data_IF_165483200190
#
_entry.id   IF_165483200190
#
_cell.length_a   1.000
_cell.length_b   1.000
_cell.length_c   1.000
_cell.angle_alpha   90.00
_cell.angle_beta   90.00
_cell.angle_gamma   90.00
#
_symmetry.space_group_name_H-M   'P 1'
#
loop_
_entity.id
_entity.type
_entity.pdbx_description
1 polymer ?
#
# COMPACT_ATOMS: atom_id res chain seq x y z
N UNK A 1 -8.70 -6.82 -0.49
CA UNK A 1 -6.92 -7.35 -1.55
C UNK A 1 -7.16 -8.89 -0.74
N UNK A 2 -6.49 -9.56 -2.11
CA UNK A 2 -6.55 -11.12 -1.54
C UNK A 2 -5.71 -11.95 -0.50
N UNK A 3 -6.65 -12.85 -0.03
CA UNK A 3 -6.07 -13.66 1.66
C UNK A 3 -4.85 -13.29 2.03
N UNK A 4 -3.64 -13.70 0.76
CA UNK A 4 -2.69 -14.13 0.77
C UNK A 4 -1.77 -12.32 0.84
N UNK A 5 -1.93 -11.61 0.25
CA UNK A 5 -1.51 -10.24 0.90
C UNK A 5 -1.79 -9.71 2.01
N UNK A 6 -3.16 -10.15 2.72
CA UNK A 6 -3.90 -9.63 3.36
C UNK A 6 -2.76 -10.22 4.51
N UNK A 7 -2.63 -11.61 4.53
CA UNK A 7 -1.67 -12.56 5.65
C UNK A 7 -0.40 -12.43 5.85
N UNK A 8 0.00 -11.83 4.37
CA UNK A 8 1.62 -10.74 4.63
C UNK A 8 1.62 -9.78 5.75
N UNK A 9 0.65 -8.99 5.26
CA UNK A 9 0.84 -7.60 5.73
C UNK A 9 0.21 -7.62 7.16
N UNK A 10 -0.53 -8.34 8.10
CA UNK A 10 -0.66 -9.05 9.02
C UNK A 10 0.38 -9.43 9.79
N UNK A 11 1.42 -10.33 9.37
CA UNK A 11 2.56 -11.19 9.77
C UNK A 11 3.50 -10.27 9.75
N UNK A 12 3.53 -8.86 9.01
CA UNK A 12 5.00 -8.37 8.51
C UNK A 12 4.58 -7.18 9.44
N UNK A 13 3.63 -6.24 9.40
CA UNK A 13 3.38 -4.90 9.87
C UNK A 13 3.01 -5.38 11.24
N UNK A 14 3.93 -5.67 11.95
CA UNK A 14 3.86 -5.78 13.65
C UNK A 14 4.67 -5.13 14.70
N UNK A 15 3.75 -4.98 15.68
CA UNK A 15 4.48 -4.19 16.54
C UNK A 15 6.25 -3.95 16.53
N UNK A 16 6.62 -2.96 17.24
CA UNK A 16 7.87 -2.76 17.14
C UNK A 16 8.98 -2.89 15.97
N UNK A 17 8.15 -3.14 14.66
CA UNK A 17 8.74 -2.84 12.87
C UNK A 17 8.26 -1.85 12.71
N UNK A 18 6.42 -2.13 11.82
CA UNK A 18 5.73 -0.87 11.27
C UNK A 18 5.41 -0.01 12.26
N UNK A 19 4.77 -0.39 13.95
CA UNK A 19 4.85 0.81 14.50
C UNK A 19 4.99 0.49 15.57
N UNK A 20 4.63 1.51 16.64
CA UNK A 20 4.94 1.25 18.06
C UNK A 20 4.11 2.56 19.19
N UNK A 21 3.94 1.44 20.12
CA UNK A 21 2.74 2.74 21.24
C UNK A 21 4.42 2.67 22.61
N UNK A 22 4.34 4.00 22.34
CA UNK A 22 4.40 4.65 23.96
C UNK A 22 3.13 5.45 24.80
N UNK A 23 3.83 5.70 25.91
CA UNK A 23 2.86 5.99 26.85
C UNK A 23 1.61 6.32 26.35
N UNK A 24 1.60 7.03 25.21
CA UNK A 24 0.41 7.98 25.09
C UNK A 24 0.40 8.25 23.81
N UNK A 25 1.20 7.76 23.03
CA UNK A 25 1.49 7.71 21.66
C UNK A 25 1.81 6.77 20.77
N UNK A 26 1.01 6.65 19.54
CA UNK A 26 1.45 5.60 18.21
C UNK A 26 2.25 6.37 17.48
N UNK A 27 3.16 5.52 17.51
CA UNK A 27 4.61 5.58 16.42
C UNK A 27 4.69 5.29 15.54
N UNK A 28 4.74 6.24 14.71
CA UNK A 28 4.92 5.38 13.30
C UNK A 28 6.18 4.93 12.32
N UNK A 29 6.53 4.14 12.19
CA UNK A 29 7.97 3.49 11.63
C UNK A 29 8.28 3.31 10.25
N UNK A 30 7.09 3.16 9.18
CA UNK A 30 7.14 2.80 8.06
C UNK A 30 7.41 4.18 7.41
N UNK A 31 7.45 5.18 7.70
CA UNK A 31 7.95 6.63 7.01
C UNK A 31 8.43 6.98 6.13
N UNK A 32 9.89 5.93 5.88
CA UNK A 32 10.33 5.95 4.83
C UNK A 32 9.83 5.13 3.51
N UNK A 33 9.11 4.47 3.84
CA UNK A 33 8.72 3.37 2.43
C UNK A 33 7.57 4.65 1.76
N UNK A 34 8.03 4.19 0.53
CA UNK A 34 7.26 4.65 -0.66
C UNK A 34 6.01 3.58 -1.18
N UNK A 35 4.65 3.87 -1.44
CA UNK A 35 3.87 2.69 -1.47
C UNK A 35 3.21 3.03 -2.56
N UNK A 36 2.93 2.07 -3.88
CA UNK A 36 1.97 2.74 -5.12
C UNK A 36 1.40 1.22 -5.31
N UNK A 37 -0.02 1.39 -4.80
CA UNK A 37 -1.51 0.58 -5.14
C UNK A 37 -1.72 0.30 -6.82
N UNK A 38 -1.85 -0.69 -7.35
CA UNK A 38 -2.75 -0.85 -8.05
C UNK A 38 -3.56 -2.52 -8.25
N UNK A 39 -4.26 -1.61 -8.33
CA UNK A 39 -6.03 -2.68 -7.90
C UNK A 39 -6.49 -2.83 -9.46
N UNK A 40 -6.95 -4.57 -9.83
CA UNK A 40 -7.39 -4.68 -10.83
C UNK A 40 -8.98 -5.58 -10.35
N UNK A 41 -9.75 -4.53 -11.25
CA UNK A 41 -11.10 -4.51 -11.05
C UNK A 41 -11.98 -5.18 -12.31
N UNK A 42 -12.79 -6.29 -11.42
CA UNK A 42 -13.62 -6.58 -12.92
C UNK A 42 -14.59 -5.61 -13.17
N UNK A 43 -15.18 -5.21 -12.54
CA UNK A 43 -16.39 -4.36 -12.57
C UNK A 43 -15.97 -2.79 -13.41
N UNK A 44 -17.11 -2.14 -14.02
CA UNK A 44 -17.08 -0.63 -14.02
C UNK A 44 -16.71 0.53 -12.81
N UNK A 45 -16.72 1.47 -13.18
CA UNK A 45 -16.11 2.73 -12.25
C UNK A 45 -17.58 3.19 -11.75
N UNK A 46 -18.63 3.04 -12.64
CA UNK A 46 -20.18 3.35 -11.82
C UNK A 46 -20.79 2.52 -10.69
N UNK A 47 -20.16 1.01 -10.94
CA UNK A 47 -20.22 0.00 -10.14
C UNK A 47 -19.56 0.26 -8.98
N UNK A 48 -17.69 0.80 -9.01
CA UNK A 48 -17.42 1.11 -7.70
C UNK A 48 -17.49 2.46 -6.97
N UNK A 49 -18.20 3.30 -7.69
CA UNK A 49 -19.08 4.50 -7.12
C UNK A 49 -20.78 4.14 -6.41
N UNK A 50 -21.27 3.61 -7.11
CA UNK A 50 -22.96 3.22 -6.63
C UNK A 50 -22.84 2.30 -5.07
N UNK A 51 -21.59 1.54 -4.97
CA UNK A 51 -21.34 0.73 -3.79
C UNK A 51 -20.52 1.54 -2.67
N UNK A 52 -19.63 2.39 -3.08
CA UNK A 52 -18.63 2.97 -2.53
C UNK A 52 -17.20 2.19 -2.00
N UNK A 53 -16.95 1.23 -3.01
CA UNK A 53 -15.67 0.34 -2.79
C UNK A 53 -14.75 0.83 -3.29
N UNK A 54 -14.43 2.38 -4.22
CA UNK A 54 -13.24 2.97 -4.14
C UNK A 54 -13.03 3.59 -2.70
N UNK A 55 -14.02 4.30 -1.99
CA UNK A 55 -13.96 4.52 -0.71
C UNK A 55 -13.59 4.09 0.48
N UNK A 56 -13.98 2.20 0.13
CA UNK A 56 -14.32 1.40 1.27
C UNK A 56 -12.33 1.38 1.22
N UNK A 57 -12.01 1.12 -0.19
CA UNK A 57 -10.44 0.31 -0.47
C UNK A 57 -9.52 1.58 0.04
N UNK A 58 -9.68 2.70 -0.21
CA UNK A 58 -8.98 3.89 0.28
C UNK A 58 -9.28 4.02 1.75
N UNK A 59 -9.87 3.79 2.19
CA UNK A 59 -10.19 4.07 3.76
C UNK A 59 -9.52 2.97 4.01
N UNK A 60 -9.38 1.65 4.17
CA UNK A 60 -9.24 0.70 4.57
C UNK A 60 -7.86 -0.05 4.21
N UNK A 61 -6.92 0.91 3.23
CA UNK A 61 -5.62 -0.05 2.80
C UNK A 61 -5.26 1.01 2.86
N UNK A 62 -5.13 2.35 1.95
CA UNK A 62 -4.29 3.41 1.47
C UNK A 62 -4.15 4.38 3.36
N UNK A 63 -5.09 4.42 4.01
CA UNK A 63 -5.31 4.84 5.62
C UNK A 63 -5.11 4.09 6.29
N UNK A 64 -5.99 3.17 6.77
CA UNK A 64 -6.22 1.97 7.52
C UNK A 64 -4.70 0.96 7.66
N UNK A 65 -4.12 0.75 6.57
CA UNK A 65 -2.30 -0.15 6.70
C UNK A 65 -1.73 0.68 6.56
N UNK A 66 -1.13 1.52 5.48
CA UNK A 66 -0.24 2.42 5.16
C UNK A 66 0.14 3.56 6.15
N UNK A 67 -1.00 4.62 5.80
CA UNK A 67 -0.80 5.82 6.81
C UNK A 67 -1.03 5.51 8.10
N UNK A 68 -1.42 4.14 8.97
CA UNK A 68 -1.55 4.15 10.28
C UNK A 68 0.18 3.28 10.69
N UNK A 69 0.71 3.12 9.91
CA UNK A 69 2.11 2.63 10.01
C UNK A 69 2.86 3.88 8.99
N UNK A 70 2.39 4.81 8.77
CA UNK A 70 3.41 6.15 8.29
C UNK A 70 3.80 5.90 6.88
N UNK A 71 3.50 4.69 6.23
CA UNK A 71 3.91 4.58 5.02
C UNK A 71 3.70 5.23 3.89
N UNK A 72 4.20 6.18 2.78
CA UNK A 72 3.31 7.58 1.79
C UNK A 72 2.78 6.43 0.94
N UNK A 73 1.93 6.73 1.12
CA UNK A 73 1.33 6.38 -0.51
C UNK A 73 0.98 7.50 -1.79
N UNK A 74 1.87 6.86 -2.82
CA UNK A 74 2.43 8.06 -3.59
C UNK A 74 1.54 7.72 -4.77
N UNK A 75 0.82 6.17 -4.84
CA UNK A 75 -0.26 6.08 -6.17
C UNK A 75 -1.43 5.31 -5.67
N UNK A 76 -2.34 5.39 -5.99
CA UNK A 76 -3.57 4.25 -5.82
C UNK A 76 -4.19 4.41 -6.62
N UNK A 77 -4.20 3.26 -7.85
CA UNK A 77 -4.88 3.17 -8.95
C UNK A 77 -5.38 2.27 -9.04
N UNK A 78 -6.66 2.38 -9.95
CA UNK A 78 -7.72 0.95 -9.62
C UNK A 78 -7.89 0.88 -11.72
N UNK A 79 -7.77 -0.03 -11.78
CA UNK A 79 -7.65 -0.76 -13.65
C UNK A 79 -9.15 -1.60 -13.55
N UNK A 80 -10.17 -1.08 -14.04
CA UNK A 80 -11.42 -1.35 -13.74
C UNK A 80 -11.74 -2.06 -14.72
N UNK A 81 -13.03 -2.50 -15.13
CA UNK A 81 -13.31 -3.35 -16.21
C UNK A 81 -11.91 -4.50 -16.93
N UNK A 82 -11.33 -4.64 -15.80
CA UNK A 82 -10.52 -6.02 -16.41
C UNK A 82 -10.93 -7.34 -16.87
N UNK A 83 -12.25 -7.30 -17.09
CA UNK A 83 -13.04 -8.89 -17.58
C UNK A 83 -13.52 -8.46 -18.79
N UNK A 84 -14.52 -7.14 -19.28
CA UNK A 84 -14.37 -6.87 -20.19
C UNK A 84 -14.22 -5.97 -21.11
N UNK A 85 -12.95 -4.84 -20.99
CA UNK A 85 -11.79 -4.17 -21.96
C UNK A 85 -11.22 -5.39 -22.66
N UNK A 86 -10.54 -4.68 -23.44
CA UNK A 86 -9.35 -5.70 -24.34
C UNK A 86 -8.20 -4.87 -23.17
N UNK A 87 -7.51 -6.01 -23.00
CA UNK A 87 -6.08 -6.38 -22.37
C UNK A 87 -4.98 -4.92 -22.56
N UNK A 88 -5.11 -5.39 -23.89
CA UNK A 88 -3.97 -4.30 -24.27
C UNK A 88 -4.24 -2.86 -23.60
N UNK A 89 -5.12 -2.46 -23.58
CA UNK A 89 -6.02 -1.09 -22.82
C UNK A 89 -4.79 -0.63 -21.69
N UNK A 90 -5.24 -2.06 -20.59
CA UNK A 90 -4.65 -1.99 -19.04
C UNK A 90 -3.17 -2.10 -19.03
N UNK A 91 -2.68 -3.15 -20.12
CA UNK A 91 -1.34 -3.62 -20.32
C UNK A 91 -0.53 -2.01 -20.87
N UNK A 92 -0.70 -1.14 -21.69
CA UNK A 92 -0.45 0.06 -22.05
C UNK A 92 -0.77 1.32 -21.05
N UNK A 93 -1.88 1.16 -19.99
CA UNK A 93 -1.79 2.16 -18.79
C UNK A 93 -0.85 1.54 -17.83
N UNK A 94 -0.40 0.25 -17.34
CA UNK A 94 0.40 0.05 -16.34
C UNK A 94 1.95 0.09 -16.66
N UNK A 95 1.99 -0.06 -18.02
CA UNK A 95 2.96 0.16 -18.91
C UNK A 95 3.63 1.57 -19.15
N UNK A 96 2.39 2.58 -18.90
CA UNK A 96 2.80 4.05 -19.33
C UNK A 96 3.24 4.48 -17.45
N UNK A 97 2.44 3.52 -16.62
CA UNK A 97 2.81 3.77 -15.17
C UNK A 97 4.03 3.49 -14.53
N UNK A 98 4.60 1.80 -14.75
CA UNK A 98 5.61 1.64 -14.68
C UNK A 98 6.81 2.78 -15.23
N UNK A 99 6.95 2.99 -15.99
CA UNK A 99 7.60 4.31 -16.76
C UNK A 99 7.95 5.62 -15.65
N UNK A 100 6.93 5.92 -15.37
CA UNK A 100 6.86 6.77 -14.50
C UNK A 100 6.92 6.42 -13.19
N UNK A 101 6.49 5.36 -12.42
CA UNK A 101 7.46 5.21 -11.32
C UNK A 101 8.68 4.72 -11.17
N UNK A 102 9.42 4.33 -12.49
CA UNK A 102 10.98 3.88 -12.65
C UNK A 102 11.58 5.21 -12.49
N UNK A 103 10.94 6.19 -13.49
CA UNK A 103 11.72 7.80 -13.52
C UNK A 103 11.54 8.21 -12.12
N UNK A 104 10.76 8.38 -11.60
CA UNK A 104 10.38 8.81 -10.32
C UNK A 104 11.46 8.18 -8.89
N UNK A 105 11.72 6.94 -9.14
CA UNK A 105 12.67 6.66 -8.10
C UNK A 105 14.00 6.60 -8.65
N UNK A 106 14.47 6.76 -10.03
CA UNK A 106 15.89 7.41 -9.90
C UNK A 106 16.58 8.33 -10.12
N UNK A 107 15.51 9.18 -9.31
CA UNK A 107 15.82 10.36 -8.51
C UNK A 107 15.94 10.40 -6.87
N UNK A 108 15.88 8.97 -6.40
CA UNK A 108 15.75 8.97 -4.87
C UNK A 108 17.13 8.29 -4.21
N UNK A 109 17.39 9.44 -3.05
CA UNK A 109 18.95 8.76 -2.72
C UNK A 109 18.38 7.36 -1.92
N UNK A 110 19.60 6.21 -1.77
CA UNK A 110 18.98 5.10 -0.98
C UNK A 110 18.55 5.00 0.14
N UNK A 111 17.40 4.38 0.18
CA UNK A 111 16.55 4.45 1.80
C UNK A 111 18.11 3.71 2.57
N UNK A 112 18.09 4.71 3.97
CA UNK A 112 19.33 4.09 5.10
C UNK A 112 17.86 2.71 5.33
N UNK A 113 19.30 1.28 5.10
CA UNK A 113 18.78 0.49 6.14
C UNK A 113 17.84 0.17 7.09
N UNK A 114 16.64 -0.12 7.21
CA UNK A 114 16.06 -0.13 8.63
C UNK A 114 16.38 -1.12 9.57
N UNK A 115 17.15 -0.63 10.75
CA UNK A 115 17.54 -1.32 11.89
C UNK A 115 16.72 -2.33 12.32
N UNK A 116 17.08 -3.65 12.56
CA UNK A 116 16.48 -4.86 13.11
C UNK A 116 15.06 -4.51 14.02
N UNK A 117 14.09 -4.56 14.15
CA UNK A 117 12.96 -4.76 15.39
C UNK A 117 13.73 -5.23 17.07
N UNK A 118 13.72 -3.84 16.81
CA UNK A 118 14.02 -3.71 18.74
C UNK A 118 13.77 -4.97 19.79
N UNK A 119 14.66 -6.12 20.13
CA UNK A 119 13.94 -6.83 21.06
C UNK A 119 13.65 -6.63 22.47
N UNK A 120 12.28 -6.20 22.30
CA UNK A 120 11.64 -6.06 23.81
C UNK A 120 12.15 -7.48 24.64
N UNK A 121 13.37 -6.61 25.42
CA UNK A 121 13.31 -8.13 26.45
C UNK A 121 12.13 -9.19 26.88
N UNK A 122 12.45 -10.26 26.78
CA UNK A 122 11.40 -11.38 27.01
C UNK A 122 11.84 -11.91 28.21
N UNK A 123 11.37 -10.91 29.57
CA UNK A 123 11.04 -11.02 30.71
C UNK A 123 9.58 -10.93 31.43
N UNK A 124 9.09 -12.35 31.12
CA UNK A 124 7.97 -13.01 31.97
C UNK A 124 8.25 -14.06 32.97
#
# INVERSE_FOLDING_TARGET
MPALLKGWIDRVFSNGWAFDFSADKLEKKLGHLRVHLIGVGGADAGTYARHGYAEAMQTQIDHGIFDYCGARVLTSELMLESETQDPAIHLDAVRALGRELAAASSYLAPTTAVPPASQHDARL
#
